data_IF_105532670358
#
_entry.id   IF_105532670358
#
_cell.length_a   1.000
_cell.length_b   1.000
_cell.length_c   1.000
_cell.angle_alpha   90.00
_cell.angle_beta   90.00
_cell.angle_gamma   90.00
#
_symmetry.space_group_name_H-M   'P 1'
#
loop_
_entity.id
_entity.type
_entity.pdbx_description
1 polymer ?
#
# COMPACT_ATOMS: atom_id res chain seq x y z
N UNK A 1 0.01 0.60 -17.41
CA UNK A 1 1.15 1.98 -18.14
C UNK A 1 0.06 2.56 -18.90
N UNK A 2 -1.04 2.81 -19.51
CA UNK A 2 -2.41 3.18 -20.19
C UNK A 2 -2.24 4.72 -19.43
N UNK A 3 -2.73 5.05 -18.13
CA UNK A 3 -2.70 5.90 -17.34
C UNK A 3 -1.21 7.29 -17.67
N UNK A 4 -0.37 6.52 -17.71
CA UNK A 4 1.24 7.39 -17.70
C UNK A 4 1.30 7.78 -19.16
N UNK A 5 0.65 6.54 -19.74
CA UNK A 5 1.82 6.79 -21.22
C UNK A 5 -0.01 7.89 -22.26
N UNK A 6 -0.49 7.39 -22.31
CA UNK A 6 -2.24 7.47 -22.93
C UNK A 6 -2.28 9.19 -21.97
N UNK A 7 -2.78 9.04 -20.87
CA UNK A 7 -3.32 10.15 -20.00
C UNK A 7 -2.57 11.23 -19.56
N UNK A 8 -1.20 10.90 -19.22
CA UNK A 8 -0.38 11.60 -18.50
C UNK A 8 0.95 12.10 -19.30
N UNK A 9 1.41 11.21 -20.53
CA UNK A 9 1.84 11.24 -21.76
C UNK A 9 3.22 11.26 -20.96
N UNK A 10 3.69 10.50 -20.36
CA UNK A 10 4.69 10.82 -19.05
C UNK A 10 6.04 9.11 -19.57
N UNK A 11 6.98 9.39 -20.17
CA UNK A 11 7.94 8.23 -20.46
C UNK A 11 7.91 6.65 -19.66
N UNK A 12 7.54 6.01 -19.10
CA UNK A 12 7.28 5.30 -17.72
C UNK A 12 8.50 4.09 -18.13
N UNK A 13 9.05 3.47 -17.68
CA UNK A 13 9.75 2.29 -17.65
C UNK A 13 9.76 1.62 -16.56
N UNK A 14 8.87 0.32 -16.57
CA UNK A 14 8.48 -0.87 -15.90
C UNK A 14 9.83 -1.77 -15.80
N UNK A 15 9.91 -1.90 -14.66
CA UNK A 15 11.37 -2.73 -14.01
C UNK A 15 10.59 -4.23 -13.22
N UNK A 16 10.49 -4.97 -13.83
CA UNK A 16 9.49 -6.38 -13.08
C UNK A 16 11.21 -7.01 -12.49
N UNK A 17 10.85 -6.60 -10.41
CA UNK A 17 11.72 -7.27 -9.72
C UNK A 17 10.75 -8.02 -9.16
N UNK A 18 9.95 -8.69 -9.16
CA UNK A 18 9.10 -9.48 -8.52
C UNK A 18 9.97 -10.26 -7.79
N UNK A 19 10.66 -11.60 -8.77
CA UNK A 19 11.52 -13.03 -7.78
C UNK A 19 12.43 -12.22 -7.14
N UNK A 20 13.04 -10.74 -7.43
CA UNK A 20 14.22 -10.59 -6.28
C UNK A 20 13.34 -10.26 -5.07
N UNK A 21 12.48 -9.55 -4.83
CA UNK A 21 12.01 -9.02 -3.53
C UNK A 21 11.23 -10.39 -2.85
N UNK A 22 10.56 -11.49 -3.68
CA UNK A 22 10.13 -12.52 -3.44
C UNK A 22 10.90 -13.66 -2.59
N UNK A 23 12.45 -13.58 -3.25
CA UNK A 23 13.27 -14.50 -3.07
C UNK A 23 14.00 -13.75 -1.64
N UNK A 24 14.39 -12.92 -1.17
CA UNK A 24 14.38 -11.96 -0.13
C UNK A 24 13.06 -12.09 1.31
N UNK A 25 12.20 -11.77 0.90
CA UNK A 25 11.16 -11.98 1.74
C UNK A 25 10.98 -13.51 1.91
N UNK A 26 11.92 -14.59 1.71
CA UNK A 26 11.31 -15.78 1.92
C UNK A 26 11.36 -15.96 3.29
N UNK A 27 10.75 -16.72 3.91
CA UNK A 27 10.74 -17.30 5.51
C UNK A 27 10.45 -16.08 6.11
N UNK A 28 10.26 -14.96 6.04
CA UNK A 28 10.41 -13.47 6.77
C UNK A 28 9.15 -13.39 7.41
N UNK A 29 8.73 -13.21 8.65
CA UNK A 29 7.54 -13.11 9.50
C UNK A 29 7.36 -11.71 10.05
N UNK A 30 8.12 -11.37 9.74
CA UNK A 30 8.40 -10.21 10.95
C UNK A 30 8.30 -9.08 10.47
N UNK A 31 7.06 -8.30 10.96
CA UNK A 31 6.88 -7.03 9.75
C UNK A 31 7.92 -5.91 9.54
N UNK A 32 8.58 -5.72 10.59
CA UNK A 32 9.49 -5.10 11.01
C UNK A 32 10.85 -5.18 9.88
N UNK A 33 11.15 -6.63 9.49
CA UNK A 33 12.40 -6.94 8.96
C UNK A 33 11.47 -6.88 7.46
N UNK A 34 9.93 -7.63 7.40
CA UNK A 34 10.03 -6.98 5.65
C UNK A 34 9.86 -5.54 5.25
N UNK A 35 8.86 -4.84 6.00
CA UNK A 35 9.80 -3.50 5.68
C UNK A 35 10.71 -2.80 5.49
N UNK A 36 12.26 -3.01 6.23
CA UNK A 36 13.33 -2.62 6.07
C UNK A 36 13.80 -3.75 5.41
N UNK A 37 13.81 -5.04 4.35
CA UNK A 37 14.34 -5.20 3.14
C UNK A 37 13.45 -4.98 2.36
N UNK A 38 11.65 -4.69 1.90
CA UNK A 38 11.72 -4.46 1.14
C UNK A 38 12.14 -2.62 0.39
N UNK A 39 12.31 -1.73 1.65
CA UNK A 39 12.92 -0.35 1.95
C UNK A 39 14.35 -0.44 0.90
N UNK A 40 15.19 -1.56 1.27
CA UNK A 40 16.68 -1.90 0.86
C UNK A 40 16.40 -1.91 -0.44
N UNK A 41 15.74 -3.31 -0.59
CA UNK A 41 15.91 -3.63 -2.60
C UNK A 41 15.15 -3.22 -2.75
N UNK A 42 14.21 -2.09 -2.83
CA UNK A 42 13.51 -0.92 -3.77
C UNK A 42 14.99 -0.03 -3.94
N UNK A 43 15.78 0.75 -2.73
CA UNK A 43 16.90 0.99 -3.22
C UNK A 43 18.05 0.73 -4.37
N UNK A 44 18.20 -0.78 -4.15
CA UNK A 44 18.90 -1.55 -4.81
C UNK A 44 18.56 -1.46 -6.43
N UNK A 45 17.24 -1.80 -6.28
CA UNK A 45 16.52 -1.76 -8.15
C UNK A 45 16.68 -0.39 -8.65
N UNK A 46 16.58 0.46 -7.76
CA UNK A 46 16.38 1.58 -8.06
C UNK A 46 17.89 2.09 -8.63
N UNK A 47 18.98 1.77 -8.03
CA UNK A 47 20.44 2.13 -7.84
C UNK A 47 20.54 1.34 -9.32
N UNK A 48 20.27 0.10 -9.69
CA UNK A 48 20.86 -0.34 -10.41
C UNK A 48 20.30 0.10 -11.91
N UNK A 49 18.56 0.38 -12.07
CA UNK A 49 18.09 0.82 -12.96
C UNK A 49 18.69 2.59 -13.22
N UNK A 50 19.54 3.26 -12.21
CA UNK A 50 19.72 4.83 -12.42
C UNK A 50 21.20 4.52 -13.58
N UNK A 51 22.24 3.39 -13.00
CA UNK A 51 23.17 3.19 -13.41
C UNK A 51 23.18 2.34 -15.28
N UNK A 52 21.95 1.97 -15.33
CA UNK A 52 21.81 1.22 -16.61
C UNK A 52 20.97 2.60 -17.19
N UNK A 53 20.53 3.36 -17.05
CA UNK A 53 20.03 4.86 -17.72
C UNK A 53 21.41 5.22 -18.13
N UNK A 54 21.76 5.82 -17.00
CA UNK A 54 23.24 6.57 -17.47
C UNK A 54 24.37 5.82 -18.53
N UNK A 55 23.90 5.05 -18.52
CA UNK A 55 24.83 3.57 -19.83
C UNK A 55 23.97 3.96 -20.99
N UNK A 56 22.52 3.98 -20.74
CA UNK A 56 21.79 4.22 -22.12
C UNK A 56 22.23 5.95 -22.81
N UNK A 57 21.70 6.61 -21.44
CA UNK A 57 22.14 8.05 -22.23
C UNK A 57 23.32 8.50 -22.36
N UNK A 58 24.19 8.11 -21.41
CA UNK A 58 25.70 8.56 -21.88
C UNK A 58 25.81 9.54 -20.84
N UNK A 59 24.54 9.85 -20.17
CA UNK A 59 24.98 11.09 -19.02
C UNK A 59 24.13 10.52 -17.81
N UNK A 60 24.76 10.74 -16.48
CA UNK A 60 24.05 10.54 -15.05
C UNK A 60 22.91 11.25 -14.83
N UNK A 61 22.08 11.22 -14.42
CA UNK A 61 20.94 11.68 -13.96
C UNK A 61 21.10 12.90 -12.78
N UNK A 62 21.06 13.75 -12.65
CA UNK A 62 21.18 14.93 -12.01
C UNK A 62 20.24 14.75 -10.55
N UNK A 63 19.34 15.11 -10.78
CA UNK A 63 17.37 14.72 -10.09
C UNK A 63 17.36 14.11 -9.41
N UNK A 64 16.46 13.72 -9.18
CA UNK A 64 15.61 13.01 -8.21
C UNK A 64 14.65 13.63 -8.27
N UNK A 65 13.05 13.24 -8.12
CA UNK A 65 11.85 14.47 -8.46
C UNK A 65 11.11 13.38 -7.04
N UNK A 66 10.63 14.13 -5.92
CA UNK A 66 10.21 12.63 -5.16
C UNK A 66 8.73 13.84 -4.79
N UNK A 67 7.51 13.29 -4.56
CA UNK A 67 5.96 13.65 -4.37
C UNK A 67 6.39 13.73 -2.46
N UNK A 68 7.50 13.69 -1.94
CA UNK A 68 6.50 14.57 -0.52
C UNK A 68 5.94 15.71 -0.26
N UNK A 69 5.11 15.44 0.40
CA UNK A 69 3.46 16.48 0.90
C UNK A 69 4.45 16.99 2.32
N UNK A 70 3.18 17.94 2.60
CA UNK A 70 3.51 18.85 3.93
C UNK A 70 3.72 18.36 5.12
N UNK A 71 2.41 17.35 5.36
CA UNK A 71 1.95 16.45 6.35
C UNK A 71 3.52 15.37 6.58
N UNK A 72 4.45 14.93 5.76
CA UNK A 72 5.54 14.00 5.60
C UNK A 72 6.42 14.86 6.24
N UNK A 73 6.84 16.10 6.02
CA UNK A 73 7.81 16.93 6.53
C UNK A 73 7.67 17.31 7.88
N UNK A 74 6.36 17.83 8.30
CA UNK A 74 6.32 17.78 9.79
C UNK A 74 6.36 16.62 10.99
N UNK A 75 5.76 15.41 10.11
CA UNK A 75 6.40 14.22 10.58
C UNK A 75 7.44 13.60 10.87
N UNK A 76 8.75 14.30 10.20
CA UNK A 76 9.80 14.28 9.87
C UNK A 76 10.92 15.08 10.52
N UNK A 77 10.33 16.28 11.10
CA UNK A 77 11.14 17.68 11.76
C UNK A 77 10.36 17.58 13.67
N UNK A 78 11.34 17.27 14.78
CA UNK A 78 10.69 17.63 15.77
C UNK A 78 9.91 19.31 16.20
N UNK A 79 9.30 19.00 16.65
CA UNK A 79 8.49 20.57 16.93
C UNK A 79 9.69 21.90 17.22
N UNK A 80 9.07 23.13 16.69
CA UNK A 80 10.55 24.12 17.38
C UNK A 80 10.05 24.18 18.62
N UNK A 81 10.77 24.59 19.24
CA UNK A 81 11.50 24.52 20.83
C UNK A 81 11.03 23.63 21.89
N UNK A 82 11.37 22.60 21.14
CA UNK A 82 10.61 20.94 22.18
C UNK A 82 11.97 20.43 22.73
N UNK A 83 13.47 21.25 22.40
CA UNK A 83 14.28 20.48 23.10
C UNK A 83 14.68 18.85 23.03
N UNK A 84 13.60 18.57 22.39
CA UNK A 84 13.52 16.47 22.40
C UNK A 84 14.22 16.39 21.10
N UNK A 85 15.40 15.70 21.26
CA UNK A 85 16.66 15.00 20.08
C UNK A 85 15.92 13.73 19.37
N UNK A 86 14.71 13.31 19.90
CA UNK A 86 13.31 11.94 19.49
C UNK A 86 12.64 12.85 19.26
N UNK A 87 12.22 12.54 17.98
CA UNK A 87 11.13 12.27 17.36
C UNK A 87 10.79 10.59 17.60
N UNK A 88 10.08 9.77 18.18
CA UNK A 88 10.40 8.70 18.74
C UNK A 88 10.11 7.90 17.05
N UNK A 89 10.73 6.97 16.68
CA UNK A 89 11.36 6.62 15.22
C UNK A 89 10.04 6.11 14.18
N UNK A 90 8.86 6.62 14.41
CA UNK A 90 7.88 6.87 13.66
C UNK A 90 7.84 7.01 12.41
N UNK A 91 8.03 6.06 11.67
CA UNK A 91 8.48 5.82 9.96
C UNK A 91 9.95 6.07 10.18
N UNK A 92 10.91 5.02 10.46
CA UNK A 92 11.85 4.97 10.02
C UNK A 92 12.29 5.05 8.56
N UNK A 93 11.41 5.14 7.47
CA UNK A 93 11.77 4.35 5.92
C UNK A 93 10.75 5.52 5.35
N UNK A 94 10.15 6.32 5.77
CA UNK A 94 9.31 7.25 4.80
C UNK A 94 10.35 8.77 4.33
N UNK A 95 10.08 8.88 3.30
CA UNK A 95 10.51 9.67 2.24
C UNK A 95 11.86 10.90 2.36
N UNK A 96 11.35 11.14 3.51
CA UNK A 96 12.44 12.19 4.13
C UNK A 96 13.62 11.56 4.73
N UNK A 97 13.78 10.54 4.98
CA UNK A 97 15.32 9.76 5.09
C UNK A 97 16.16 9.76 3.97
N UNK A 98 16.87 10.44 3.85
CA UNK A 98 17.50 10.99 2.49
C UNK A 98 18.19 9.55 1.97
N UNK A 99 18.39 9.99 0.49
CA UNK A 99 19.23 9.03 -0.30
C UNK A 99 20.16 8.45 0.28
N UNK A 100 20.44 7.02 -0.21
CA UNK A 100 21.82 6.50 0.25
C UNK A 100 23.10 7.18 0.42
N UNK A 101 23.77 7.27 1.23
CA UNK A 101 25.06 8.27 1.21
C UNK A 101 25.40 7.98 -0.51
N UNK A 102 25.56 6.93 -1.04
CA UNK A 102 26.13 6.77 -2.47
C UNK A 102 25.67 7.55 -3.57
N UNK A 103 24.40 7.55 -3.39
CA UNK A 103 23.38 7.97 -4.02
C UNK A 103 23.81 9.59 -4.36
N UNK A 104 24.12 9.91 -5.37
CA UNK A 104 24.74 11.43 -5.71
C UNK A 104 23.78 12.64 -6.34
N UNK A 105 22.33 12.03 -6.34
CA UNK A 105 21.46 12.82 -6.71
C UNK A 105 20.87 14.33 -6.41
N UNK A 106 20.34 15.15 -6.51
CA UNK A 106 20.04 16.00 -6.10
C UNK A 106 18.62 15.81 -5.90
N UNK A 107 17.67 16.20 -4.78
CA UNK A 107 16.84 15.94 -4.67
C UNK A 107 15.43 16.98 -4.56
N UNK A 108 14.55 17.10 -5.56
CA UNK A 108 13.46 18.32 -5.87
C UNK A 108 12.08 17.39 -5.26
N UNK A 109 11.72 18.41 -4.14
CA UNK A 109 10.25 17.94 -3.79
C UNK A 109 9.73 18.84 -4.17
N UNK A 110 8.74 19.40 -5.15
CA UNK A 110 7.95 20.37 -5.96
C UNK A 110 6.26 20.35 -4.80
N UNK A 111 6.23 19.46 -4.44
CA UNK A 111 4.75 19.37 -3.39
C UNK A 111 4.68 19.70 -1.71
N UNK A 112 5.96 19.71 -1.64
CA UNK A 112 6.45 19.15 0.14
C UNK A 112 5.57 20.44 1.06
N UNK A 113 5.26 21.59 0.12
CA UNK A 113 4.28 22.78 0.83
C UNK A 113 2.85 22.60 0.65
N UNK A 114 2.49 21.46 0.22
CA UNK A 114 1.00 21.16 -0.12
C UNK A 114 0.26 20.08 0.85
N UNK A 115 -0.98 20.18 1.21
CA UNK A 115 -1.39 19.39 2.00
C UNK A 115 -2.29 18.17 0.93
N UNK A 116 -2.92 16.86 1.34
CA UNK A 116 -3.56 15.92 0.28
C UNK A 116 -4.64 16.71 0.01
N UNK A 117 -5.29 17.53 0.17
CA UNK A 117 -6.67 18.18 -0.79
C UNK A 117 -6.04 19.03 -1.66
N UNK A 118 -5.37 19.87 -0.99
CA UNK A 118 -4.70 20.68 -2.20
C UNK A 118 -3.85 20.24 -3.42
N UNK A 119 -2.66 18.75 -3.33
CA UNK A 119 -2.14 18.21 -4.33
C UNK A 119 -3.24 17.48 -5.15
N UNK A 120 -4.76 16.88 -4.57
CA UNK A 120 -5.79 16.71 -5.26
C UNK A 120 -6.27 17.60 -6.07
N UNK A 121 -6.49 19.25 -5.76
CA UNK A 121 -6.92 20.06 -6.66
C UNK A 121 -5.76 20.21 -7.66
N UNK A 122 -4.59 20.44 -7.21
CA UNK A 122 -3.48 20.48 -8.39
C UNK A 122 -3.38 19.56 -9.50
N UNK A 123 -3.47 18.01 -8.87
CA UNK A 123 -4.18 17.40 -10.02
C UNK A 123 -5.12 17.44 -10.92
N UNK A 124 -6.47 18.04 -10.67
CA UNK A 124 -7.21 18.09 -11.32
C UNK A 124 -6.88 19.74 -12.29
N UNK A 125 -6.39 20.61 -12.13
CA UNK A 125 -5.59 21.55 -13.17
C UNK A 125 -5.13 21.03 -13.92
N UNK A 126 -3.81 19.98 -13.43
CA UNK A 126 -2.83 19.26 -14.52
C UNK A 126 -3.72 18.23 -15.57
N UNK A 127 -5.05 18.26 -15.38
CA UNK A 127 -5.82 17.16 -16.15
C UNK A 127 -5.35 15.24 -15.72
N UNK A 128 -4.77 15.39 -14.51
CA UNK A 128 -5.13 13.82 -13.95
C UNK A 128 -5.65 12.97 -13.84
N UNK A 129 -6.76 12.54 -14.27
CA UNK A 129 -7.67 11.53 -14.38
C UNK A 129 -8.13 11.82 -12.97
N UNK A 130 -9.73 11.46 -12.90
CA UNK A 130 -9.98 11.70 -11.12
C UNK A 130 -10.13 10.58 -10.73
N UNK A 131 -10.07 9.81 -11.61
CA UNK A 131 -9.98 7.88 -11.23
C UNK A 131 -8.78 7.64 -10.46
N UNK A 132 -8.13 8.09 -10.56
CA UNK A 132 -6.27 8.36 -10.27
C UNK A 132 -6.22 9.21 -8.66
N UNK A 133 -6.81 10.41 -8.81
CA UNK A 133 -6.52 11.50 -8.04
C UNK A 133 -7.55 10.72 -6.62
N UNK A 134 -8.83 9.75 -6.89
CA UNK A 134 -9.26 9.28 -5.61
C UNK A 134 -9.16 8.17 -5.43
N UNK A 135 -7.97 7.29 -6.03
CA UNK A 135 -7.54 5.87 -4.94
C UNK A 135 -7.40 6.32 -3.99
N UNK A 136 -7.77 5.05 -2.94
CA UNK A 136 -7.17 5.28 -1.89
C UNK A 136 -5.45 5.05 -1.37
N UNK A 137 -4.98 5.53 -0.14
CA UNK A 137 -3.61 4.95 -0.42
C UNK A 137 -3.46 3.90 0.34
N UNK A 138 -2.76 3.24 -1.13
CA UNK A 138 -1.35 2.02 -0.30
C UNK A 138 -0.09 1.63 -0.30
N UNK A 139 0.54 1.50 0.89
CA UNK A 139 1.41 1.26 1.34
C UNK A 139 2.60 1.41 0.76
N UNK A 140 3.52 1.37 1.00
CA UNK A 140 4.88 1.38 0.24
C UNK A 140 5.73 -0.10 -0.07
N UNK A 141 5.52 -1.26 1.99
CA UNK A 141 5.85 -2.46 1.49
C UNK A 141 4.02 -2.85 0.71
N UNK A 142 3.24 -2.65 -0.13
CA UNK A 142 2.53 -2.87 -0.68
C UNK A 142 1.33 -4.16 0.31
N UNK A 143 1.22 -4.90 -0.72
CA UNK A 143 0.93 -6.71 0.37
C UNK A 143 1.57 -7.06 0.92
N UNK A 144 2.72 -6.55 1.42
CA UNK A 144 3.82 -7.57 2.50
C UNK A 144 2.97 -7.51 3.41
N UNK A 145 2.55 -6.71 4.23
CA UNK A 145 2.17 -5.90 5.13
C UNK A 145 0.43 -6.39 5.79
N UNK A 146 0.07 -6.74 4.18
CA UNK A 146 -1.30 -7.57 4.21
C UNK A 146 -1.57 -9.01 4.15
N UNK A 147 -0.32 -9.13 4.07
CA UNK A 147 0.07 -10.90 4.47
C UNK A 147 0.66 -11.14 6.20
N UNK A 148 -0.12 -11.30 6.36
CA UNK A 148 0.33 -12.00 8.30
C UNK A 148 1.27 -12.93 7.98
N UNK A 149 2.63 -12.97 8.10
CA UNK A 149 3.93 -13.92 8.49
C UNK A 149 4.60 -13.86 7.37
N UNK A 150 4.73 -14.88 6.52
CA UNK A 150 5.50 -14.97 5.60
C UNK A 150 4.91 -14.84 3.75
N UNK A 151 5.26 -13.97 3.29
CA UNK A 151 4.68 -13.35 2.25
C UNK A 151 4.66 -14.37 0.93
N UNK A 152 5.36 -15.39 1.17
CA UNK A 152 5.71 -16.37 -0.18
C UNK A 152 4.93 -17.73 0.60
N UNK A 153 4.96 -17.61 1.24
CA UNK A 153 3.99 -19.56 1.70
C UNK A 153 2.78 -19.30 0.87
N UNK A 154 2.88 -20.76 -0.11
CA UNK A 154 1.61 -21.41 -0.29
C UNK A 154 1.60 -20.03 -1.65
N UNK A 155 -0.08 -19.93 -2.05
CA UNK A 155 -0.39 -19.00 -2.67
C UNK A 155 -1.38 -17.50 -1.87
N UNK A 156 -0.36 -17.44 -0.76
CA UNK A 156 -0.86 -16.12 -0.04
C UNK A 156 -0.86 -14.70 -0.65
N UNK A 157 -0.22 -14.45 -1.66
CA UNK A 157 -0.09 -13.20 -2.08
C UNK A 157 -1.16 -12.85 -3.58
N UNK A 158 -1.06 -14.26 -3.91
CA UNK A 158 -2.40 -14.51 -5.33
C UNK A 158 -3.83 -14.41 -4.91
N UNK A 159 -4.02 -15.24 -3.93
CA UNK A 159 -5.47 -15.30 -2.75
C UNK A 159 -5.61 -13.73 -3.02
N UNK A 160 -4.67 -13.10 -1.71
CA UNK A 160 -5.27 -11.46 -1.19
C UNK A 160 -5.42 -11.19 -2.29
N UNK A 161 -4.39 -10.94 -3.57
CA UNK A 161 -4.82 -9.99 -4.92
C UNK A 161 -6.08 -10.40 -5.68
N UNK A 162 -6.83 -11.24 -5.26
CA UNK A 162 -8.14 -11.56 -5.82
C UNK A 162 -9.24 -11.34 -4.86
N UNK A 163 -8.86 -11.63 -3.72
CA UNK A 163 -9.66 -11.14 -2.54
C UNK A 163 -10.03 -9.40 -2.82
N UNK A 164 -8.78 -8.61 -2.78
CA UNK A 164 -8.96 -7.67 -2.15
C UNK A 164 -9.44 -6.92 -4.02
N UNK A 165 -9.21 -7.17 -4.97
CA UNK A 165 -9.98 -7.25 -5.90
C UNK A 165 -11.79 -7.38 -6.27
N UNK A 166 -12.12 -8.10 -5.70
CA UNK A 166 -13.17 -8.69 -5.72
C UNK A 166 -13.78 -7.59 -4.32
N UNK A 167 -13.30 -6.97 -3.33
CA UNK A 167 -14.17 -6.39 -2.46
C UNK A 167 -13.91 -5.08 -2.78
N UNK A 168 -12.74 -4.50 -3.15
CA UNK A 168 -12.68 -2.79 -3.91
C UNK A 168 -13.85 -2.59 -5.17
N UNK A 169 -13.57 -3.54 -5.69
CA UNK A 169 -14.61 -3.77 -7.28
C UNK A 169 -15.93 -3.66 -6.34
N UNK A 170 -16.48 -4.41 -5.70
CA UNK A 170 -17.99 -4.49 -4.87
C UNK A 170 -17.92 -3.29 -4.51
N UNK A 171 -17.31 -2.25 -3.26
CA UNK A 171 -17.00 -1.33 -3.10
C UNK A 171 -17.59 -0.09 -4.03
N UNK A 172 -16.61 -0.13 -5.43
CA UNK A 172 -17.32 0.91 -6.68
C UNK A 172 -18.48 0.79 -7.23
N UNK A 173 -18.69 -0.71 -7.32
CA UNK A 173 -19.86 -1.12 -7.79
C UNK A 173 -21.56 -0.73 -7.06
N UNK A 174 -21.01 -1.14 -5.82
CA UNK A 174 -21.64 0.11 -4.68
C UNK A 174 -22.50 1.67 -4.83
N UNK A 175 -21.03 2.38 -5.30
CA UNK A 175 -20.83 3.54 -4.91
C UNK A 175 -20.51 4.28 -3.67
N UNK A 176 -19.92 3.27 -2.61
CA UNK A 176 -19.28 3.59 -1.25
C UNK A 176 -17.65 4.16 -1.37
N UNK A 177 -16.92 3.74 -2.72
CA UNK A 177 -15.61 3.91 -2.64
C UNK A 177 -15.48 5.40 -2.37
N UNK A 178 -15.88 6.65 -2.48
CA UNK A 178 -15.43 7.87 -2.22
C UNK A 178 -16.28 8.58 -0.18
N UNK A 179 -16.70 6.95 -0.03
CA UNK A 179 -17.35 7.42 1.33
C UNK A 179 -16.11 7.01 2.54
N UNK A 180 -15.13 6.04 1.72
CA UNK A 180 -14.57 5.10 2.82
C UNK A 180 -12.87 5.64 2.47
N UNK A 181 -12.36 6.13 3.78
CA UNK A 181 -10.99 6.38 3.92
C UNK A 181 -10.19 5.71 2.66
N UNK A 182 -10.01 4.54 3.00
CA UNK A 182 -8.99 3.24 2.95
C UNK A 182 -9.94 2.03 3.42
N UNK A 183 -10.05 0.86 2.13
CA UNK A 183 -10.59 -0.12 2.11
C UNK A 183 -9.60 -1.39 1.53
N UNK A 184 -9.28 -2.94 1.87
CA UNK A 184 -8.87 -3.09 1.71
C UNK A 184 -8.67 -4.93 2.18
N UNK A 185 -8.32 -5.78 1.72
CA UNK A 185 -8.16 -7.25 2.02
C UNK A 185 -6.74 -7.46 3.44
N UNK A 186 -6.77 -8.20 4.05
CA UNK A 186 -5.56 -8.87 4.70
C UNK A 186 -6.17 -10.10 5.00
N UNK A 187 -4.68 -10.75 4.16
CA UNK A 187 -4.59 -12.64 4.68
C UNK A 187 -4.38 -13.21 5.71
N UNK A 188 -4.86 -13.74 6.48
CA UNK A 188 -4.52 -14.52 8.00
C UNK A 188 -3.83 -16.18 7.69
N UNK A 189 -2.39 -16.27 8.34
CA UNK A 189 -2.16 -17.95 7.94
C UNK A 189 -3.00 -18.34 8.81
N UNK A 190 -3.68 -18.81 8.89
CA UNK A 190 -4.46 -19.42 10.03
C UNK A 190 -6.24 -20.39 8.97
N UNK A 191 -5.85 -22.06 9.24
CA UNK A 191 -6.58 -22.77 8.80
C UNK A 191 -7.78 -22.85 9.00
N UNK A 192 -9.04 -22.43 8.81
CA UNK A 192 -10.71 -22.36 9.10
C UNK A 192 -11.28 -24.05 8.34
N UNK A 193 -11.89 -25.08 9.25
CA UNK A 193 -12.98 -25.68 8.59
C UNK A 193 -13.71 -25.43 8.01
N UNK A 194 -14.32 -25.74 6.31
CA UNK A 194 -15.37 -24.94 5.98
C UNK A 194 -16.22 -26.48 5.09
N UNK A 195 -17.12 -25.83 4.47
CA UNK A 195 -17.78 -27.25 3.44
C UNK A 195 -17.76 -26.63 2.29
N UNK A 196 -17.02 -26.69 1.19
CA UNK A 196 -17.58 -26.37 -0.35
C UNK A 196 -18.07 -27.33 -1.39
N UNK A 197 -19.37 -27.15 -1.67
CA UNK A 197 -19.96 -28.75 -2.50
C UNK A 197 -20.16 -29.52 -1.15
N UNK A 198 -19.87 -30.37 -1.53
CA UNK A 198 -20.00 -32.18 -0.78
C UNK A 198 -19.11 -32.25 0.21
N UNK A 199 -17.87 -32.02 0.11
CA UNK A 199 -15.93 -32.02 0.96
C UNK A 199 -16.14 -31.17 1.93
N UNK A 200 -15.15 -31.15 2.65
CA UNK A 200 -14.83 -31.15 3.87
C UNK A 200 -13.10 -30.28 3.57
N UNK A 201 -13.48 -28.85 3.65
CA UNK A 201 -12.19 -28.49 3.17
C UNK A 201 -11.23 -27.50 4.39
N UNK A 202 -10.20 -27.40 4.53
CA UNK A 202 -9.46 -26.92 5.23
C UNK A 202 -8.55 -25.97 4.38
N UNK A 203 -8.87 -24.53 4.58
CA UNK A 203 -8.56 -23.54 3.62
C UNK A 203 -8.13 -21.82 4.97
N UNK A 204 -7.83 -20.87 4.16
CA UNK A 204 -7.26 -19.97 4.88
C UNK A 204 -8.51 -18.98 5.13
N UNK A 205 -8.39 -18.06 6.20
CA UNK A 205 -9.18 -17.16 6.55
C UNK A 205 -8.50 -15.57 6.01
N UNK A 206 -9.32 -14.51 5.60
CA UNK A 206 -9.15 -13.36 5.22
C UNK A 206 -9.80 -12.25 6.18
N UNK A 207 -9.59 -11.15 5.92
CA UNK A 207 -10.25 -9.95 6.84
C UNK A 207 -10.37 -8.61 6.16
N UNK A 208 -11.83 -7.88 5.99
CA UNK A 208 -11.96 -6.91 5.28
C UNK A 208 -11.56 -5.75 6.26
N UNK A 209 -10.99 -5.12 6.44
CA UNK A 209 -10.61 -3.67 6.47
C UNK A 209 -10.92 -2.54 5.50
N UNK A 210 -12.05 -1.40 6.16
CA UNK A 210 -12.42 -0.28 5.79
C UNK A 210 -12.52 0.89 6.84
N UNK A 211 -12.41 1.90 6.31
CA UNK A 211 -11.96 3.01 7.35
C UNK A 211 -12.35 4.19 6.95
N UNK A 212 -13.16 4.87 7.71
CA UNK A 212 -13.26 6.52 7.41
C UNK A 212 -12.46 6.90 8.31
N UNK A 213 -11.67 8.26 7.92
CA UNK A 213 -10.58 9.40 8.46
C UNK A 213 -10.77 10.99 7.99
N UNK A 214 -10.66 11.21 9.19
CA UNK A 214 -10.48 12.47 8.70
C UNK A 214 -9.21 13.09 7.90
N UNK A 215 -8.04 12.98 8.85
CA UNK A 215 -6.57 13.14 8.73
C UNK A 215 -5.93 11.77 9.20
N UNK A 216 -6.07 10.55 8.84
CA UNK A 216 -5.35 9.45 9.11
C UNK A 216 -5.11 9.32 10.73
N UNK A 217 -5.51 10.12 11.78
CA UNK A 217 -5.13 9.75 12.77
C UNK A 217 -5.52 9.63 13.76
N UNK A 218 -6.89 9.40 13.75
CA UNK A 218 -8.09 8.95 14.04
C UNK A 218 -8.75 8.05 13.24
N UNK A 219 -9.31 6.82 13.49
CA UNK A 219 -10.13 6.13 12.38
C UNK A 219 -11.24 5.44 12.61
N UNK A 220 -12.70 5.47 12.27
CA UNK A 220 -13.43 4.63 12.63
C UNK A 220 -13.87 3.51 11.56
N UNK A 221 -14.44 2.36 11.73
CA UNK A 221 -14.00 1.18 10.73
C UNK A 221 -15.50 1.63 10.05
N UNK A 222 -15.61 1.42 8.76
CA UNK A 222 -16.71 1.53 8.02
C UNK A 222 -18.02 0.83 8.07
N UNK A 223 -18.91 1.76 8.46
CA UNK A 223 -20.42 0.91 8.55
C UNK A 223 -21.07 -0.03 7.36
N UNK A 224 -20.64 -1.23 7.15
CA UNK A 224 -21.40 -1.37 5.71
C UNK A 224 -22.51 -2.06 6.48
N UNK A 225 -23.52 -2.03 5.39
CA UNK A 225 -25.20 -2.88 5.44
C UNK A 225 -24.53 -4.24 5.39
N UNK A 226 -25.65 -4.49 6.16
CA UNK A 226 -25.39 -6.47 6.29
C UNK A 226 -25.14 -7.13 4.75
N UNK A 227 -26.32 -6.82 3.79
CA UNK A 227 -26.82 -7.45 2.77
C UNK A 227 -25.49 -6.85 1.91
N UNK A 228 -24.63 -6.15 1.77
CA UNK A 228 -23.29 -5.92 0.83
C UNK A 228 -22.58 -6.74 1.51
N UNK A 229 -22.36 -6.92 2.70
CA UNK A 229 -21.26 -7.70 3.45
C UNK A 229 -21.51 -9.60 3.36
N UNK A 230 -22.63 -9.46 3.08
CA UNK A 230 -23.02 -10.69 2.62
C UNK A 230 -23.08 -11.23 1.33
N UNK A 231 -23.46 -10.16 0.88
CA UNK A 231 -23.17 -10.24 -1.21
C UNK A 231 -21.41 -10.80 -1.13
N UNK A 232 -20.32 -9.75 -0.86
CA UNK A 232 -19.01 -9.64 -1.33
C UNK A 232 -18.14 -11.22 -0.27
N UNK A 233 -19.15 -11.61 1.14
CA UNK A 233 -18.58 -12.77 1.11
C UNK A 233 -18.84 -13.90 0.77
N UNK A 234 -20.17 -14.29 -0.24
CA UNK A 234 -20.29 -14.95 -0.95
C UNK A 234 -19.74 -14.98 -2.18
N UNK A 235 -19.43 -13.56 -2.98
CA UNK A 235 -18.27 -13.61 -4.24
C UNK A 235 -17.17 -13.78 -3.58
N UNK A 236 -16.39 -13.72 -2.34
CA UNK A 236 -14.96 -14.10 -2.08
C UNK A 236 -15.20 -15.82 -2.42
N UNK A 237 -15.65 -16.35 -1.48
CA UNK A 237 -15.90 -17.68 -0.53
C UNK A 237 -15.96 -19.00 -2.07
N UNK A 238 -16.74 -18.05 -3.44
CA UNK A 238 -17.42 -19.06 -4.32
C UNK A 238 -16.25 -18.85 -5.43
N UNK A 239 -15.50 -17.51 -5.63
CA UNK A 239 -14.92 -17.54 -6.82
C UNK A 239 -12.87 -17.68 -6.51
N UNK A 240 -12.76 -17.59 -4.91
CA UNK A 240 -11.57 -17.85 -4.87
C UNK A 240 -11.08 -18.91 -4.27
N UNK A 241 -10.28 -20.07 -4.51
CA UNK A 241 -9.79 -20.56 -4.26
C UNK A 241 -9.04 -20.70 -3.23
N UNK A 242 -9.15 -21.31 -1.88
CA UNK A 242 -8.19 -21.34 -0.81
C UNK A 242 -8.69 -20.42 0.31
N UNK A 243 -10.01 -19.54 0.28
CA UNK A 243 -10.55 -18.98 1.19
C UNK A 243 -11.50 -19.32 1.35
N UNK A 244 -11.96 -20.29 2.50
CA UNK A 244 -13.64 -20.54 3.23
C UNK A 244 -13.85 -19.63 4.46
N UNK A 245 -13.59 -18.93 4.76
CA UNK A 245 -14.00 -17.87 6.12
C UNK A 245 -12.98 -16.57 5.36
N UNK A 246 -14.47 -15.20 5.89
CA UNK A 246 -14.08 -14.18 5.43
C UNK A 246 -14.45 -13.26 6.87
N UNK A 247 -13.73 -12.66 7.40
CA UNK A 247 -13.85 -11.40 8.96
C UNK A 247 -14.26 -9.95 8.05
N UNK A 248 -14.97 -9.22 9.34
CA UNK A 248 -15.03 -7.89 9.29
C UNK A 248 -13.85 -7.58 10.33
N UNK A 249 -12.98 -6.13 9.85
CA UNK A 249 -12.26 -5.50 11.15
C UNK A 249 -12.86 -4.31 11.70
N UNK A 250 -13.85 -4.91 12.92
CA UNK A 250 -14.59 -3.61 13.45
C UNK A 250 -14.03 -2.57 14.65
N UNK A 251 -12.45 -2.77 14.59
CA UNK A 251 -11.85 -2.19 15.51
C UNK A 251 -11.19 -0.75 14.71
N UNK A 252 -11.27 0.31 15.91
CA UNK A 252 -11.35 1.74 15.49
C UNK A 252 -9.98 2.12 15.97
N UNK A 253 -9.11 2.82 15.06
CA UNK A 253 -8.23 3.74 15.55
C UNK A 253 -7.95 4.84 16.34
N UNK A 254 -7.44 5.09 17.82
CA UNK A 254 -7.15 4.21 18.51
C UNK A 254 -8.69 2.61 19.12
N UNK A 255 -8.34 1.41 19.73
CA UNK A 255 -6.93 0.92 20.07
C UNK A 255 -6.15 0.81 18.79
N UNK A 256 -6.42 0.27 17.77
CA UNK A 256 -6.19 -0.43 16.62
C UNK A 256 -5.27 0.59 15.45
N UNK A 257 -4.45 -0.04 14.65
CA UNK A 257 -4.06 0.87 13.87
C UNK A 257 -5.05 0.61 12.45
N UNK A 258 -4.76 1.07 11.27
CA UNK A 258 -4.92 0.74 9.89
C UNK A 258 -4.70 -0.41 9.49
N UNK A 259 -3.90 -0.69 8.95
CA UNK A 259 -2.98 -1.66 8.56
C UNK A 259 -3.13 -2.62 9.60
N UNK A 260 -2.57 -4.05 9.74
CA UNK A 260 -2.83 -4.77 10.51
C UNK A 260 -0.96 -5.25 10.99
N UNK A 261 -0.32 -5.14 10.00
CA UNK A 261 1.31 -4.91 10.44
C UNK A 261 2.10 -3.07 9.93
#
# INVERSE_FOLDING_TARGET
>A
MTTFESDLHLPVTCVDASEQFLSKLKGVEDPEKKRKIIGREFIAVFDDFAHKLEQKIGKRPEYLVQGTLYPDVIESCPPPGSGRTHSHTIKSHHNVGGLPKDMKLKLIEPLKLLFKDEVRKLGGILNVPDSFLKRHPFPGPGLAVRVLGDVTQGNALEVLRQVDEIFVQSIKDAGLYDKIWQAFAVFLPVQTVGVQGDQRTHSNAVVLRAITSEDGMTADWYYFEHAFLVDVVNKICNNVRGINRVCQDITSKPPATVEWE
#
